data_IF_741691657191
#
_entry.id   IF_741691657191
#
_cell.length_a   1.000
_cell.length_b   1.000
_cell.length_c   1.000
_cell.angle_alpha   90.00
_cell.angle_beta   90.00
_cell.angle_gamma   90.00
#
_symmetry.space_group_name_H-M   'P 1'
#
loop_
_entity.id
_entity.type
_entity.pdbx_description
1 polymer ?
#
# COMPACT_ATOMS: atom_id res chain seq x y z
N UNK A 1 27.83 44.00 15.08
CA UNK A 1 27.03 42.66 16.25
C UNK A 1 25.59 42.46 15.49
N UNK A 2 25.60 41.11 14.60
CA UNK A 2 23.81 41.26 14.12
C UNK A 2 23.68 40.11 15.18
N UNK A 3 22.71 39.68 15.75
CA UNK A 3 21.87 38.87 16.94
C UNK A 3 21.76 37.71 15.71
N UNK A 4 22.50 36.63 16.09
CA UNK A 4 22.12 35.24 15.10
C UNK A 4 20.47 34.63 15.94
N UNK A 5 19.60 34.79 15.10
CA UNK A 5 18.92 34.58 15.67
C UNK A 5 18.59 32.51 15.10
N UNK A 6 18.58 31.58 16.40
CA UNK A 6 17.71 30.97 16.79
C UNK A 6 18.01 29.71 16.08
N UNK A 7 18.70 29.28 15.78
CA UNK A 7 18.61 27.49 15.01
C UNK A 7 16.93 26.59 15.34
N UNK A 8 15.55 27.35 14.38
CA UNK A 8 14.72 26.54 14.89
C UNK A 8 14.90 24.88 14.82
N UNK A 9 14.55 24.76 16.15
CA UNK A 9 14.61 23.22 16.20
C UNK A 9 14.18 22.60 14.70
N UNK A 10 15.45 21.83 14.33
CA UNK A 10 14.44 21.00 13.01
C UNK A 10 13.62 19.89 13.58
N UNK A 11 12.24 19.94 13.29
CA UNK A 11 11.49 19.53 13.62
C UNK A 11 11.95 17.86 12.96
N UNK A 12 11.43 16.94 13.93
CA UNK A 12 11.90 15.42 13.53
C UNK A 12 11.34 15.32 11.96
N UNK A 13 11.62 14.46 11.03
CA UNK A 13 10.99 14.53 10.07
C UNK A 13 10.04 13.72 10.16
N UNK A 14 8.37 14.37 10.40
CA UNK A 14 7.01 13.73 10.52
C UNK A 14 7.30 12.25 9.14
N UNK A 15 7.79 11.36 9.75
CA UNK A 15 7.23 9.75 8.82
C UNK A 15 6.59 9.94 7.93
N UNK A 16 6.65 9.95 6.95
CA UNK A 16 6.32 10.54 5.71
C UNK A 16 5.17 9.60 5.39
N UNK A 17 3.91 9.48 4.90
CA UNK A 17 2.87 8.65 4.61
C UNK A 17 2.79 7.52 3.86
N UNK A 18 3.78 7.66 2.75
CA UNK A 18 4.32 6.66 2.09
C UNK A 18 5.12 5.52 3.11
N UNK A 19 6.24 5.85 3.77
CA UNK A 19 6.77 4.58 4.63
C UNK A 19 6.17 4.01 5.85
N UNK A 20 4.73 4.64 5.80
CA UNK A 20 3.99 3.98 6.86
C UNK A 20 3.17 2.96 5.75
N UNK A 21 2.46 3.38 4.48
CA UNK A 21 2.34 2.11 3.79
C UNK A 21 3.27 1.13 3.55
N UNK A 22 4.68 1.64 3.01
CA UNK A 22 5.37 0.16 3.31
C UNK A 22 5.42 -0.66 4.34
N UNK A 23 5.53 -0.03 5.39
CA UNK A 23 5.49 -1.04 6.29
C UNK A 23 4.42 -2.19 6.40
N UNK A 24 2.86 -1.47 6.10
CA UNK A 24 1.52 -2.51 6.14
C UNK A 24 1.98 -3.16 4.62
N UNK A 25 2.68 -2.84 3.85
CA UNK A 25 3.12 -3.63 2.60
C UNK A 25 3.99 -4.99 2.90
N UNK A 26 4.85 -4.30 3.48
CA UNK A 26 5.73 -5.28 4.12
C UNK A 26 5.44 -6.79 4.90
N UNK A 27 4.47 -5.57 6.05
CA UNK A 27 3.61 -7.06 7.31
C UNK A 27 2.69 -7.90 6.16
N UNK A 28 1.91 -7.40 4.95
CA UNK A 28 1.42 -7.90 4.59
C UNK A 28 1.64 -9.18 3.57
N UNK A 29 3.24 -8.88 2.84
CA UNK A 29 3.85 -9.81 1.99
C UNK A 29 4.59 -10.60 1.89
N UNK A 30 5.63 -10.33 3.32
CA UNK A 30 6.40 -10.96 3.91
C UNK A 30 7.94 -10.55 2.79
N UNK A 31 7.64 -9.56 1.79
CA UNK A 31 8.71 -8.92 0.66
C UNK A 31 9.30 -7.67 1.26
N UNK A 32 10.06 -7.51 1.81
CA UNK A 32 11.20 -6.65 1.73
C UNK A 32 11.44 -5.83 0.37
N UNK A 33 10.38 -4.63 0.31
CA UNK A 33 10.73 -3.63 -0.16
C UNK A 33 11.41 -2.36 -0.39
N UNK A 34 12.58 -2.02 -1.05
CA UNK A 34 13.77 -0.77 -0.63
C UNK A 34 12.19 0.00 -0.18
N UNK A 35 13.28 0.43 1.36
CA UNK A 35 12.61 1.82 1.67
C UNK A 35 12.73 2.97 1.21
N UNK A 36 12.54 3.42 -0.19
CA UNK A 36 12.61 4.88 -0.82
C UNK A 36 11.35 4.87 -1.32
N UNK A 37 11.13 6.77 -1.98
CA UNK A 37 9.51 7.47 -2.31
C UNK A 37 10.33 6.63 -3.79
N UNK A 38 10.93 6.56 -4.20
CA UNK A 38 10.69 5.84 -5.86
C UNK A 38 10.39 4.45 -5.75
N UNK A 39 10.68 3.36 -4.97
CA UNK A 39 10.07 2.68 -4.78
C UNK A 39 8.13 2.67 -4.79
N UNK A 40 7.86 3.86 -4.07
CA UNK A 40 6.53 3.60 -3.57
C UNK A 40 5.96 4.40 -4.57
N UNK A 41 6.54 5.27 -5.67
CA UNK A 41 5.83 6.16 -6.45
C UNK A 41 6.08 5.57 -7.66
N UNK A 42 7.42 5.07 -7.88
CA UNK A 42 8.01 4.77 -9.22
C UNK A 42 7.76 2.82 -9.72
N UNK A 43 7.68 2.45 -8.52
CA UNK A 43 7.91 1.14 -8.46
C UNK A 43 9.30 0.28 -8.67
N UNK A 44 10.17 1.38 -8.03
CA UNK A 44 11.41 0.36 -8.30
C UNK A 44 12.05 -0.26 -7.14
N UNK A 45 11.77 -1.44 -8.02
CA UNK A 45 11.96 -2.65 -6.87
C UNK A 45 12.95 -3.42 -7.40
N UNK A 46 13.85 -4.18 -6.55
CA UNK A 46 15.03 -5.31 -7.11
C UNK A 46 14.31 -6.60 -7.48
N UNK A 47 13.21 -6.69 -7.28
CA UNK A 47 12.31 -7.73 -8.14
C UNK A 47 13.19 -7.77 -9.27
N UNK A 48 12.24 -8.99 -10.26
CA UNK A 48 12.47 -9.08 -11.55
C UNK A 48 11.12 -8.76 -11.72
N UNK A 49 10.86 -8.37 -13.12
CA UNK A 49 9.50 -7.51 -13.75
C UNK A 49 8.74 -8.96 -14.02
N UNK A 50 8.85 -10.26 -13.94
CA UNK A 50 7.77 -11.23 -13.98
C UNK A 50 7.36 -11.55 -12.84
N UNK A 51 8.34 -11.58 -11.16
CA UNK A 51 8.15 -11.75 -10.43
C UNK A 51 7.08 -10.31 -9.46
N UNK A 52 7.83 -9.15 -9.98
CA UNK A 52 6.83 -7.96 -9.58
C UNK A 52 4.96 -8.36 -10.21
N UNK A 53 5.29 -8.46 -11.36
CA UNK A 53 4.27 -8.41 -12.15
C UNK A 53 3.18 -9.62 -11.47
N UNK A 54 3.64 -10.13 -11.08
CA UNK A 54 2.64 -11.34 -10.79
C UNK A 54 2.34 -11.28 -9.23
N UNK A 55 2.98 -10.62 -8.61
CA UNK A 55 2.44 -10.72 -6.92
C UNK A 55 1.78 -9.30 -6.78
N UNK A 56 1.60 -8.88 -5.67
CA UNK A 56 0.30 -8.31 -4.82
C UNK A 56 0.73 -6.71 -4.90
N UNK A 57 1.94 -6.80 -4.39
CA UNK A 57 2.70 -5.76 -4.40
C UNK A 57 2.04 -4.24 -5.28
N UNK A 58 2.92 -4.22 -6.62
CA UNK A 58 1.82 -3.45 -7.61
C UNK A 58 0.78 -2.72 -7.26
N UNK A 59 -0.82 -3.82 -6.64
CA UNK A 59 -1.36 -3.37 -6.52
C UNK A 59 -1.70 -2.62 -4.79
N UNK A 60 -1.15 -3.39 -4.32
CA UNK A 60 -1.23 -2.82 -2.44
C UNK A 60 -0.40 -1.04 -3.36
N UNK A 61 0.56 -0.48 -3.88
CA UNK A 61 1.23 0.34 -3.84
C UNK A 61 0.51 1.61 -4.87
N UNK A 62 -0.52 0.80 -5.78
CA UNK A 62 -1.52 1.67 -6.36
C UNK A 62 -2.39 2.06 -5.48
N UNK A 63 -2.79 0.98 -4.89
CA UNK A 63 -4.39 1.54 -3.73
C UNK A 63 -3.96 2.40 -2.80
N UNK A 64 -2.87 2.13 -2.11
CA UNK A 64 -2.16 3.16 -0.99
C UNK A 64 -1.63 4.48 -1.92
N UNK A 65 -1.59 4.70 -3.26
CA UNK A 65 -1.09 6.12 -4.00
C UNK A 65 -2.27 6.49 -3.90
N UNK A 66 -3.80 5.95 -4.22
CA UNK A 66 -5.11 6.09 -4.47
C UNK A 66 -5.16 6.73 -3.15
N UNK A 67 -5.11 6.44 -1.45
CA UNK A 67 -5.44 6.65 -0.51
C UNK A 67 -4.82 8.00 -0.40
N UNK A 68 -3.08 8.68 -0.33
CA UNK A 68 -2.72 9.87 0.11
C UNK A 68 -3.19 10.46 -0.26
N UNK A 69 -4.32 11.21 -1.25
CA UNK A 69 -5.05 12.42 -1.59
C UNK A 69 -5.96 11.76 -0.75
N UNK A 70 -6.79 10.63 0.47
CA UNK A 70 -7.58 10.95 1.12
C UNK A 70 -6.67 11.34 2.44
N UNK A 71 -5.71 10.69 3.20
CA UNK A 71 -5.16 10.56 4.27
C UNK A 71 -3.39 11.55 4.49
N UNK A 72 -3.55 12.10 3.83
CA UNK A 72 -2.23 12.66 3.14
C UNK A 72 -1.89 13.78 4.07
N UNK A 73 -2.63 14.15 5.09
CA UNK A 73 -3.11 15.59 6.14
C UNK A 73 -3.17 14.66 7.75
N UNK A 74 -3.34 13.95 7.38
CA UNK A 74 -3.37 12.75 8.78
C UNK A 74 -2.25 12.64 9.18
N UNK A 75 -2.19 13.04 10.71
CA UNK A 75 -0.73 12.90 11.20
C UNK A 75 -0.72 11.40 11.74
N UNK A 76 -1.91 10.94 11.86
CA UNK A 76 -1.79 9.51 12.42
C UNK A 76 -1.91 8.32 11.18
N UNK A 77 -0.90 7.15 11.49
CA UNK A 77 -0.66 5.99 10.24
C UNK A 77 -2.15 5.06 10.21
N UNK A 78 -2.89 5.47 9.28
CA UNK A 78 -4.08 4.45 8.86
C UNK A 78 -3.73 2.77 9.35
N UNK A 79 -4.42 2.49 10.04
CA UNK A 79 -4.26 0.99 10.74
C UNK A 79 -4.51 -0.13 9.63
N UNK A 80 -3.94 -1.21 9.88
CA UNK A 80 -3.35 -1.56 8.66
C UNK A 80 -5.04 -2.28 8.37
N UNK A 81 -5.96 -2.86 9.26
CA UNK A 81 -7.25 -2.93 9.31
C UNK A 81 -7.91 -1.71 8.10
N UNK A 82 -7.86 -0.77 8.33
CA UNK A 82 -8.47 0.21 7.41
C UNK A 82 -8.22 0.37 6.01
N UNK A 83 -6.47 -0.22 5.90
CA UNK A 83 -6.10 -0.12 4.67
C UNK A 83 -6.82 -1.09 3.83
N UNK A 84 -6.64 -2.43 4.36
CA UNK A 84 -7.10 -4.09 4.28
C UNK A 84 -8.82 -3.31 3.54
N UNK A 85 -9.93 -2.64 4.78
CA UNK A 85 -10.88 -2.43 4.15
C UNK A 85 -10.97 -1.32 3.15
N UNK A 86 -9.84 0.15 2.86
CA UNK A 86 -10.26 0.29 1.56
C UNK A 86 -9.71 -0.55 0.19
N UNK A 87 -8.92 -1.01 0.07
CA UNK A 87 -8.41 -2.33 -0.88
C UNK A 87 -9.49 -3.31 -1.28
N UNK A 88 -9.90 -3.44 -0.25
CA UNK A 88 -11.55 -4.59 -0.57
C UNK A 88 -12.62 -3.69 -1.32
N UNK A 89 -12.47 -2.62 -0.45
CA UNK A 89 -13.44 -1.08 -1.17
C UNK A 89 -13.40 -1.41 -2.39
N UNK A 90 -12.47 -0.70 -2.89
CA UNK A 90 -12.04 -1.17 -4.35
C UNK A 90 -12.22 -1.98 -5.38
N UNK A 91 -11.44 -3.05 -4.55
CA UNK A 91 -11.85 -4.54 -5.48
C UNK A 91 -13.15 -4.73 -5.89
N UNK A 92 -14.09 -4.39 -4.46
CA UNK A 92 -16.00 -4.88 -4.44
C UNK A 92 -15.86 -3.80 -5.31
N UNK A 93 -15.88 -2.29 -5.65
CA UNK A 93 -16.32 -1.33 -6.47
C UNK A 93 -15.68 -1.62 -8.31
N UNK A 94 -14.57 -2.49 -8.54
CA UNK A 94 -13.86 -3.00 -9.35
C UNK A 94 -14.99 -4.46 -10.15
N UNK A 95 -15.34 -4.96 -9.29
CA UNK A 95 -16.00 -6.33 -9.43
C UNK A 95 -17.78 -6.05 -9.80
N UNK A 96 -18.07 -5.17 -9.05
CA UNK A 96 -19.22 -4.91 -10.12
C UNK A 96 -19.18 -3.80 -11.24
N UNK A 97 -17.99 -3.72 -11.86
CA UNK A 97 -18.42 -2.88 -12.66
C UNK A 97 -17.88 -3.94 -14.26
N UNK A 98 -17.14 -5.25 -13.59
CA UNK A 98 -17.46 -6.06 -14.61
C UNK A 98 -18.05 -6.92 -15.16
N UNK A 99 -19.59 -6.43 -16.04
CA UNK A 99 -20.43 -6.80 -16.68
C UNK A 99 -20.46 -7.16 -17.29
N UNK A 100 -18.94 -7.57 -18.67
CA UNK A 100 -18.69 -8.50 -19.38
C UNK A 100 -17.72 -9.76 -19.09
N UNK A 101 -17.51 -10.29 -19.79
CA UNK A 101 -16.68 -11.67 -19.45
C UNK A 101 -15.40 -11.31 -19.32
N UNK A 102 -15.13 -10.05 -20.27
CA UNK A 102 -13.61 -9.75 -21.03
C UNK A 102 -13.82 -8.78 -19.55
N UNK A 103 -14.21 -7.73 -19.34
CA UNK A 103 -14.04 -7.41 -17.88
C UNK A 103 -13.89 -8.15 -16.62
N UNK A 104 -14.69 -9.40 -16.66
CA UNK A 104 -14.63 -10.29 -15.39
C UNK A 104 -13.49 -11.02 -15.73
N UNK A 105 -12.82 -11.40 -16.82
CA UNK A 105 -11.34 -12.42 -17.05
C UNK A 105 -10.14 -11.11 -16.70
N UNK A 106 -10.44 -9.96 -16.97
CA UNK A 106 -9.27 -8.71 -16.33
C UNK A 106 -9.64 -8.59 -14.83
N UNK A 107 -10.49 -8.56 -14.33
CA UNK A 107 -10.68 -8.64 -12.95
C UNK A 107 -10.11 -9.97 -12.46
N UNK A 108 -10.58 -10.97 -12.71
CA UNK A 108 -10.36 -11.74 -12.13
C UNK A 108 -8.46 -12.11 -11.94
N UNK A 109 -7.90 -11.95 -13.02
CA UNK A 109 -6.43 -12.07 -13.09
C UNK A 109 -5.77 -10.78 -11.88
N UNK A 110 -6.57 -9.45 -12.08
CA UNK A 110 -5.90 -8.24 -11.61
C UNK A 110 -6.26 -8.54 -9.93
N UNK A 111 -6.81 -9.25 -9.40
CA UNK A 111 -7.49 -9.34 -7.95
C UNK A 111 -6.70 -10.58 -7.60
N UNK A 112 -6.65 -11.90 -8.15
CA UNK A 112 -6.29 -13.03 -7.79
C UNK A 112 -5.32 -12.79 -6.91
N UNK A 113 -3.84 -12.19 -6.34
CA UNK A 113 -2.66 -12.64 -6.29
C UNK A 113 -3.66 -11.90 -4.53
N UNK A 114 -4.69 -10.70 -4.34
CA UNK A 114 -5.45 -10.36 -3.29
C UNK A 114 -5.91 -11.08 -2.85
N UNK A 115 -7.14 -11.99 -3.19
CA UNK A 115 -7.52 -12.74 -3.06
C UNK A 115 -6.71 -14.49 -2.69
N UNK A 116 -5.99 -14.48 -2.71
CA UNK A 116 -5.26 -15.71 -3.02
C UNK A 116 -4.73 -15.33 -1.15
N UNK A 117 -4.29 -14.09 -1.05
CA UNK A 117 -3.65 -13.54 0.10
C UNK A 117 -4.48 -13.19 1.53
N UNK A 118 -5.66 -12.49 0.78
CA UNK A 118 -7.02 -12.27 1.98
C UNK A 118 -7.36 -13.94 2.36
N UNK A 119 -7.54 -15.21 1.45
CA UNK A 119 -8.35 -16.19 1.57
C UNK A 119 -6.96 -17.02 2.93
N UNK A 120 -5.90 -16.48 2.75
CA UNK A 120 -4.36 -17.45 3.69
C UNK A 120 -4.53 -17.39 4.86
N UNK A 121 -4.81 -18.27 5.83
CA UNK A 121 -5.06 -18.62 7.32
C UNK A 121 -4.29 -17.28 7.92
N UNK A 122 -2.48 -17.41 7.54
CA UNK A 122 -1.53 -16.57 8.02
C UNK A 122 -1.90 -14.91 8.39
N UNK A 123 -2.86 -14.73 7.14
CA UNK A 123 -3.29 -12.90 6.92
C UNK A 123 -4.47 -13.01 7.37
N UNK A 124 -5.21 -13.64 7.94
CA UNK A 124 -6.53 -13.98 8.62
C UNK A 124 -6.06 -13.84 9.91
N UNK A 125 -5.26 -14.62 10.86
CA UNK A 125 -4.64 -14.40 11.93
C UNK A 125 -3.94 -13.48 12.14
N UNK A 126 -2.98 -12.86 11.50
CA UNK A 126 -2.23 -11.33 11.57
C UNK A 126 -3.58 -10.30 11.48
N UNK A 127 -4.72 -10.43 10.78
CA UNK A 127 -5.50 -9.48 10.58
C UNK A 127 -6.51 -9.38 11.75
N UNK A 128 -6.22 -10.45 12.48
CA UNK A 128 -7.34 -10.71 13.83
C UNK A 128 -6.27 -10.18 15.32
N UNK A 129 -4.88 -10.71 15.35
CA UNK A 129 -4.00 -10.17 15.99
C UNK A 129 -3.82 -8.34 16.22
N UNK A 130 -4.22 -7.64 15.21
CA UNK A 130 -3.88 -6.60 15.37
C UNK A 130 -5.34 -5.56 15.67
#
# INVERSE_FOLDING_TARGET
MVPDTDGAPCQEPRNPFWEKIQKIIHEVTDKLLPRSPATFLLHHTTMTLQTYTRSVIPRLLNDAKAMIHIYWKQTNTPLLTRWVEEVEATRKFEDMKANTPHHRDRYTKRWFHWTKLTTSDSFRHHLAAL
#
